data_IF_928772626222
#
_entry.id   IF_928772626222
#
_cell.length_a   1.000
_cell.length_b   1.000
_cell.length_c   1.000
_cell.angle_alpha   90.00
_cell.angle_beta   90.00
_cell.angle_gamma   90.00
#
_symmetry.space_group_name_H-M   'P 1'
#
loop_
_entity.id
_entity.type
_entity.pdbx_description
1 polymer ?
#
# COMPACT_ATOMS: atom_id res chain seq x y z
N UNK A 1 23.01 7.65 0.21
CA UNK A 1 21.99 6.93 1.56
C UNK A 1 22.61 6.17 2.57
N UNK A 2 23.35 6.62 3.82
CA UNK A 2 24.28 6.28 5.05
C UNK A 2 24.02 4.97 4.77
N UNK A 3 24.90 3.97 4.86
CA UNK A 3 24.79 2.26 5.35
C UNK A 3 24.95 2.46 6.64
N UNK A 4 24.39 3.42 7.86
CA UNK A 4 23.85 3.29 9.02
C UNK A 4 22.94 2.13 9.66
N UNK A 5 21.91 1.06 8.49
CA UNK A 5 21.87 0.55 9.12
C UNK A 5 22.07 -0.76 9.61
N UNK A 6 23.19 -0.53 8.39
CA UNK A 6 24.39 -2.52 8.17
C UNK A 6 24.44 -2.97 9.98
N UNK A 7 24.13 -4.03 10.09
CA UNK A 7 24.40 -5.10 11.72
C UNK A 7 22.92 -4.54 12.51
N UNK A 8 22.16 -3.69 12.30
CA UNK A 8 21.19 -3.27 13.08
C UNK A 8 19.76 -4.07 12.58
N UNK A 9 19.21 -4.46 13.67
CA UNK A 9 18.13 -5.62 13.73
C UNK A 9 16.68 -4.94 13.80
N UNK A 10 15.67 -5.42 13.52
CA UNK A 10 14.62 -4.72 13.35
C UNK A 10 13.50 -5.97 13.45
N UNK A 11 12.44 -5.52 14.53
CA UNK A 11 11.39 -6.11 14.16
C UNK A 11 10.19 -5.70 13.45
N UNK A 12 9.55 -6.62 12.21
CA UNK A 12 8.24 -6.21 11.04
C UNK A 12 7.24 -6.76 11.44
N UNK A 13 5.82 -5.85 11.62
CA UNK A 13 4.70 -6.16 12.19
C UNK A 13 3.64 -5.12 11.19
N UNK A 14 3.23 -6.44 10.07
CA UNK A 14 2.77 -6.18 9.07
C UNK A 14 1.71 -7.02 8.18
N UNK A 15 0.35 -6.51 8.16
CA UNK A 15 -0.22 -7.41 7.50
C UNK A 15 -0.06 -8.17 6.43
N UNK A 16 -0.70 -9.39 5.87
CA UNK A 16 -0.10 -9.66 4.47
C UNK A 16 -0.85 -9.66 3.37
N UNK A 17 -1.14 -8.71 2.91
CA UNK A 17 -1.55 -8.37 1.84
C UNK A 17 -0.33 -8.90 0.58
N UNK A 18 -0.81 -9.60 -0.38
CA UNK A 18 -0.43 -10.48 -1.74
C UNK A 18 1.25 -10.54 -1.21
N UNK A 19 1.93 -10.67 0.30
CA UNK A 19 3.12 -11.02 -0.35
C UNK A 19 3.90 -9.41 -0.05
N UNK A 20 3.09 -8.74 0.66
CA UNK A 20 3.86 -7.52 0.67
C UNK A 20 4.95 -7.40 1.90
N UNK A 21 4.20 -8.39 3.36
CA UNK A 21 6.00 -8.57 4.45
C UNK A 21 7.04 -8.61 3.65
N UNK A 22 7.23 -9.65 2.35
CA UNK A 22 8.31 -9.97 1.82
C UNK A 22 9.20 -9.24 0.99
N UNK A 23 7.91 -8.60 0.69
CA UNK A 23 8.81 -6.87 -0.23
C UNK A 23 9.16 -6.08 0.40
N UNK A 24 9.10 -5.83 2.28
CA UNK A 24 9.54 -5.08 3.11
C UNK A 24 10.41 -5.48 3.72
N UNK A 25 10.69 -7.34 4.27
CA UNK A 25 11.47 -7.92 4.37
C UNK A 25 12.77 -8.05 3.33
N UNK A 26 12.71 -7.86 1.90
CA UNK A 26 13.61 -7.71 1.27
C UNK A 26 14.48 -6.66 1.00
N UNK A 27 13.90 -5.00 1.09
CA UNK A 27 14.37 -3.60 1.27
C UNK A 27 15.23 -3.63 2.49
N UNK A 28 14.34 -4.42 4.06
CA UNK A 28 15.31 -4.09 4.64
C UNK A 28 16.50 -4.83 4.55
N UNK A 29 15.91 -5.64 4.40
CA UNK A 29 17.39 -6.90 4.11
C UNK A 29 19.17 -5.93 3.20
N UNK A 30 18.10 -5.30 2.44
CA UNK A 30 18.72 -4.64 1.12
C UNK A 30 19.45 -3.51 1.85
N UNK A 31 18.94 -2.85 3.03
CA UNK A 31 19.64 -1.46 4.12
C UNK A 31 21.00 -2.43 4.67
N UNK A 32 20.66 -3.63 5.01
CA UNK A 32 21.55 -4.74 5.83
C UNK A 32 21.00 -4.64 6.98
N UNK A 33 19.48 -4.47 7.21
CA UNK A 33 18.91 -5.07 8.20
C UNK A 33 19.12 -6.84 8.71
N UNK A 34 19.16 -7.28 9.64
CA UNK A 34 18.94 -8.38 10.45
C UNK A 34 17.10 -8.48 10.23
N UNK A 35 16.46 -8.73 9.95
CA UNK A 35 14.93 -8.73 9.81
C UNK A 35 14.11 -9.87 11.00
N UNK A 36 13.28 -9.40 11.82
CA UNK A 36 12.21 -10.48 12.43
C UNK A 36 10.78 -10.23 12.28
N UNK A 37 10.25 -10.55 11.19
CA UNK A 37 8.89 -10.76 10.52
C UNK A 37 7.67 -11.51 11.65
N UNK A 38 7.11 -10.61 12.13
CA UNK A 38 6.19 -11.09 13.04
C UNK A 38 5.03 -11.77 12.26
N UNK A 39 4.57 -13.21 13.28
CA UNK A 39 3.97 -13.84 12.84
C UNK A 39 2.87 -12.99 12.50
N UNK A 40 1.86 -13.45 10.83
CA UNK A 40 0.36 -13.06 10.29
C UNK A 40 -0.45 -14.39 10.15
N UNK A 41 -1.41 -14.49 10.92
CA UNK A 41 -2.21 -15.73 10.74
C UNK A 41 -3.47 -15.00 9.26
N UNK A 42 -3.34 -15.40 8.39
CA UNK A 42 -3.88 -15.38 7.27
C UNK A 42 -5.76 -15.70 7.47
N UNK A 43 -5.85 -16.87 8.19
CA UNK A 43 -6.60 -17.43 9.07
C UNK A 43 -7.59 -17.22 10.15
N UNK A 44 -7.29 -16.15 11.15
CA UNK A 44 -7.55 -15.51 12.03
C UNK A 44 -8.84 -15.53 11.80
N UNK A 45 -9.48 -14.81 11.04
CA UNK A 45 -10.83 -14.74 10.64
C UNK A 45 -11.88 -15.90 10.76
N UNK A 46 -11.14 -16.74 10.19
CA UNK A 46 -12.48 -18.05 10.06
C UNK A 46 -12.30 -18.73 11.34
N UNK A 47 -11.43 -18.05 12.67
CA UNK A 47 -11.14 -18.55 14.10
C UNK A 47 -12.34 -17.60 15.21
N UNK A 48 -13.12 -17.01 14.26
CA UNK A 48 -13.89 -16.24 15.01
C UNK A 48 -15.21 -16.70 15.24
N UNK A 49 -15.62 -16.84 16.54
CA UNK A 49 -17.12 -17.81 16.86
C UNK A 49 -18.24 -17.14 16.51
N UNK A 50 -19.27 -17.68 16.61
CA UNK A 50 -20.44 -16.95 16.09
C UNK A 50 -21.15 -15.71 16.86
N UNK A 51 -20.95 -16.36 18.49
CA UNK A 51 -20.76 -15.07 19.46
C UNK A 51 -20.34 -13.99 19.18
N UNK A 52 -18.89 -13.86 18.66
CA UNK A 52 -18.40 -12.62 18.20
C UNK A 52 -19.04 -11.54 17.49
N UNK A 53 -19.62 -12.73 16.59
CA UNK A 53 -20.57 -11.94 15.42
C UNK A 53 -21.77 -11.01 16.09
N UNK A 54 -22.31 -12.07 17.16
CA UNK A 54 -23.58 -11.58 17.82
C UNK A 54 -22.90 -10.44 18.72
N UNK A 55 -22.03 -10.29 19.21
CA UNK A 55 -21.32 -8.97 20.49
C UNK A 55 -20.87 -8.04 19.26
N UNK A 56 -20.31 -8.20 18.14
CA UNK A 56 -20.07 -7.08 17.40
C UNK A 56 -21.89 -6.72 16.88
N UNK A 57 -22.73 -7.05 16.49
CA UNK A 57 -23.96 -6.73 16.46
C UNK A 57 -24.29 -5.52 17.18
N UNK A 58 -24.31 -6.41 18.63
CA UNK A 58 -25.03 -5.74 19.15
C UNK A 58 -24.03 -4.49 20.02
N UNK A 59 -22.71 -4.68 20.19
CA UNK A 59 -21.64 -3.57 20.30
C UNK A 59 -22.18 -1.97 19.28
N UNK A 60 -22.48 -2.91 17.87
CA UNK A 60 -22.54 -1.55 16.72
C UNK A 60 -23.98 -1.02 17.00
N UNK A 61 -25.01 -1.65 17.28
CA UNK A 61 -26.50 -1.28 17.59
C UNK A 61 -26.69 -0.15 18.97
N UNK A 62 -25.77 -1.19 19.82
CA UNK A 62 -26.58 -0.02 20.90
C UNK A 62 -25.39 0.92 21.58
N UNK A 63 -24.36 0.30 21.35
CA UNK A 63 -23.01 1.51 21.79
C UNK A 63 -22.31 2.23 20.96
N UNK A 64 -22.73 2.03 19.18
CA UNK A 64 -21.94 2.34 18.28
C UNK A 64 -20.54 1.89 17.81
N UNK A 65 -20.20 0.94 18.37
CA UNK A 65 -18.59 0.99 18.99
C UNK A 65 -18.86 -0.62 17.77
N UNK A 66 -17.85 0.23 16.51
CA UNK A 66 -17.60 -0.71 15.22
C UNK A 66 -16.05 -1.26 15.60
N UNK A 67 -15.32 -1.31 16.81
CA UNK A 67 -14.05 -1.93 16.73
C UNK A 67 -14.12 -3.45 17.04
N UNK A 68 -14.85 -3.49 18.31
CA UNK A 68 -14.60 -5.17 18.38
C UNK A 68 -14.42 -5.95 17.95
N UNK A 69 -14.90 -6.23 17.11
CA UNK A 69 -14.48 -7.32 15.87
C UNK A 69 -12.76 -7.03 15.52
N UNK A 70 -12.52 -5.95 15.53
CA UNK A 70 -11.09 -6.01 15.12
C UNK A 70 -9.85 -6.26 16.48
N UNK A 71 -10.59 -5.99 17.36
CA UNK A 71 -10.15 -6.31 18.67
C UNK A 71 -9.46 -7.97 18.86
N UNK A 72 -11.08 -8.18 19.14
CA UNK A 72 -10.74 -9.92 18.72
C UNK A 72 -9.79 -10.56 17.29
N UNK A 73 -10.04 -9.76 16.52
CA UNK A 73 -8.94 -10.97 15.47
C UNK A 73 -7.18 -10.65 15.98
N UNK A 74 -7.46 -9.22 16.65
CA UNK A 74 -5.83 -9.12 17.12
C UNK A 74 -5.51 -10.39 18.37
N UNK A 75 -5.88 -10.41 19.09
CA UNK A 75 -6.19 -10.90 20.36
C UNK A 75 -6.10 -12.29 19.77
N UNK A 76 -6.68 -12.83 18.66
CA UNK A 76 -6.65 -14.51 18.11
C UNK A 76 -5.33 -14.49 17.71
N UNK A 77 -4.41 -13.70 17.44
CA UNK A 77 -3.23 -14.05 17.22
C UNK A 77 -2.06 -14.09 18.09
N UNK A 78 -2.36 -13.23 19.25
CA UNK A 78 -1.62 -12.10 20.40
C UNK A 78 -0.97 -13.62 20.67
N UNK A 79 -1.32 -14.90 21.23
CA UNK A 79 -0.19 -15.91 21.80
C UNK A 79 1.07 -16.25 20.93
N UNK A 80 0.61 -16.57 19.68
CA UNK A 80 2.05 -16.63 18.69
C UNK A 80 2.88 -15.47 18.43
N UNK A 81 2.35 -14.64 18.62
CA UNK A 81 3.20 -13.11 18.18
C UNK A 81 4.14 -12.84 19.42
N UNK A 82 3.41 -12.94 20.57
CA UNK A 82 4.33 -13.24 22.17
C UNK A 82 5.14 -14.14 22.46
N UNK A 83 4.84 -15.47 21.49
CA UNK A 83 5.69 -16.40 22.11
C UNK A 83 6.84 -16.03 20.98
N UNK A 84 6.52 -16.12 19.95
CA UNK A 84 7.78 -15.46 18.79
C UNK A 84 9.21 -13.93 19.94
N UNK A 85 8.09 -13.11 20.11
CA UNK A 85 8.66 -11.78 20.32
C UNK A 85 9.63 -12.20 21.96
N UNK A 86 8.87 -12.96 23.03
CA UNK A 86 10.15 -13.78 23.85
C UNK A 86 11.43 -14.38 23.95
N UNK A 87 11.44 -14.97 22.20
CA UNK A 87 12.26 -15.37 21.74
C UNK A 87 13.36 -14.37 21.40
N UNK A 88 12.94 -13.32 21.04
CA UNK A 88 14.13 -12.57 21.06
C UNK A 88 15.25 -11.88 21.94
N UNK A 89 16.01 -11.23 21.91
CA UNK A 89 17.17 -10.61 22.45
C UNK A 89 16.57 -9.06 22.38
N UNK A 90 16.97 -8.23 22.92
CA UNK A 90 16.97 -6.70 22.80
C UNK A 90 17.26 -6.29 20.86
N UNK A 91 16.73 -5.67 20.40
CA UNK A 91 16.27 -5.43 18.83
C UNK A 91 16.50 -3.42 19.05
N UNK A 92 17.51 -3.08 17.84
CA UNK A 92 17.84 -1.64 17.96
C UNK A 92 16.22 -0.91 17.19
N UNK A 93 15.06 -1.51 16.35
CA UNK A 93 14.38 -0.96 15.92
C UNK A 93 12.61 -1.92 16.03
N UNK A 94 11.66 -1.42 16.08
CA UNK A 94 10.19 -2.12 15.72
C UNK A 94 9.84 -0.84 14.41
N UNK A 95 9.18 -1.45 13.58
CA UNK A 95 8.36 -0.92 12.81
C UNK A 95 6.82 -1.71 12.55
N UNK A 96 5.71 -1.32 12.91
CA UNK A 96 4.47 -1.94 12.77
C UNK A 96 3.41 -0.93 11.88
N UNK A 97 2.73 -1.85 10.73
CA UNK A 97 2.15 -0.97 9.94
C UNK A 97 1.15 -1.66 10.48
N UNK A 98 -0.19 -0.68 10.19
CA UNK A 98 -1.53 -1.17 10.64
C UNK A 98 -1.93 -1.83 11.83
N UNK A 99 -1.20 -0.71 12.97
CA UNK A 99 -1.04 -1.55 14.62
C UNK A 99 -2.00 -1.92 15.04
N UNK A 100 -3.52 -1.26 14.29
CA UNK A 100 -4.97 -1.93 14.78
C UNK A 100 -5.06 -3.53 14.69
N UNK A 101 -4.27 -4.21 14.17
CA UNK A 101 -4.08 -5.30 13.90
C UNK A 101 -3.58 -6.14 14.82
N UNK A 102 -2.67 -5.44 15.44
CA UNK A 102 -1.89 -6.29 16.74
C UNK A 102 -2.72 -5.92 18.14
N UNK A 103 -2.55 -6.46 18.89
CA UNK A 103 -2.74 -6.59 20.74
C UNK A 103 -2.27 -5.74 21.11
N UNK A 104 -2.72 -4.21 22.39
CA UNK A 104 -1.87 -3.86 23.00
C UNK A 104 -0.98 -4.48 23.38
N UNK A 105 -0.98 -5.72 23.91
CA UNK A 105 0.29 -6.78 24.90
C UNK A 105 1.04 -6.97 23.79
N UNK A 106 1.15 -7.10 22.67
CA UNK A 106 1.93 -7.65 21.64
C UNK A 106 2.41 -6.23 21.33
N UNK A 107 1.84 -4.89 20.79
CA UNK A 107 2.39 -3.77 20.59
C UNK A 107 3.03 -2.85 21.88
N UNK A 108 2.84 -3.49 23.14
CA UNK A 108 3.93 -3.24 24.48
C UNK A 108 5.05 -3.99 24.17
N UNK A 109 4.99 -5.06 24.30
CA UNK A 109 6.08 -6.13 23.98
C UNK A 109 7.10 -6.20 22.88
N UNK A 110 6.29 -5.52 21.64
CA UNK A 110 7.13 -4.93 20.37
C UNK A 110 8.13 -3.37 21.07
N UNK A 111 7.66 -2.64 21.78
CA UNK A 111 7.68 -1.44 22.45
C UNK A 111 9.44 -1.85 22.77
N UNK A 112 9.15 -2.85 24.22
CA UNK A 112 9.61 -3.41 24.89
C UNK A 112 11.13 -3.71 24.92
N UNK A 113 10.89 -4.40 23.35
CA UNK A 113 12.17 -5.45 22.94
C UNK A 113 13.06 -4.51 21.71
N UNK A 114 12.29 -3.26 21.70
CA UNK A 114 12.88 -2.54 20.67
C UNK A 114 13.45 -1.21 21.46
N UNK A 115 15.01 -0.90 20.68
CA UNK A 115 14.97 0.69 21.19
C UNK A 115 14.82 1.95 20.91
N UNK A 116 14.11 1.83 19.48
CA UNK A 116 13.19 2.49 19.45
C UNK A 116 11.90 1.70 18.05
N UNK A 117 11.02 2.28 18.05
CA UNK A 117 9.36 2.03 17.72
C UNK A 117 8.38 2.75 17.01
N UNK A 118 8.36 2.64 15.65
CA UNK A 118 7.59 3.08 14.96
C UNK A 118 6.37 2.43 14.47
N UNK A 119 5.32 3.08 14.75
CA UNK A 119 3.78 2.60 14.33
C UNK A 119 3.36 3.74 13.02
N UNK A 120 2.71 2.97 11.83
CA UNK A 120 2.57 3.65 10.40
C UNK A 120 1.05 2.96 10.40
N UNK A 121 0.13 4.12 10.02
CA UNK A 121 -1.25 3.44 9.82
C UNK A 121 -1.63 4.09 8.51
N UNK A 122 -1.07 2.92 7.36
CA UNK A 122 -1.49 3.45 6.04
C UNK A 122 -3.12 3.59 5.53
N UNK A 123 -3.60 3.61 6.40
CA UNK A 123 -5.10 3.60 5.54
C UNK A 123 -5.85 4.85 6.59
N UNK A 124 -6.32 5.77 5.99
CA UNK A 124 -7.51 6.50 6.97
C UNK A 124 -7.99 6.12 8.62
N UNK A 125 -7.05 6.76 9.76
CA UNK A 125 -8.01 6.40 10.68
C UNK A 125 -10.00 5.98 11.01
N UNK A 126 -9.82 7.40 10.18
CA UNK A 126 -11.61 7.39 10.16
C UNK A 126 -12.40 5.88 9.79
N UNK A 127 -11.62 5.44 8.76
CA UNK A 127 -11.87 3.59 8.25
C UNK A 127 -11.24 3.00 9.51
N UNK A 128 -10.25 3.31 10.07
CA UNK A 128 -10.02 2.24 10.83
C UNK A 128 -9.41 2.40 12.49
N UNK A 129 -10.51 3.36 13.00
CA UNK A 129 -10.63 4.15 14.56
C UNK A 129 -9.41 3.36 15.72
N UNK A 130 -9.45 2.13 15.47
CA UNK A 130 -8.77 1.33 16.69
C UNK A 130 -7.36 1.57 16.43
N UNK A 131 -6.86 1.98 15.06
CA UNK A 131 -5.57 2.70 15.48
C UNK A 131 -4.79 3.52 16.08
N UNK A 132 -6.17 4.76 16.26
CA UNK A 132 -6.02 5.81 17.03
C UNK A 132 -5.53 5.55 18.70
N UNK A 133 -5.94 4.40 18.97
CA UNK A 133 -5.85 3.92 20.66
C UNK A 133 -4.49 3.32 20.60
N UNK A 134 -3.98 2.90 19.84
CA UNK A 134 -2.30 2.35 19.47
C UNK A 134 -1.51 3.39 19.62
N UNK A 135 -1.26 4.60 19.48
CA UNK A 135 -0.59 5.38 19.25
C UNK A 135 0.52 5.62 20.55
N UNK A 136 -0.24 5.46 21.56
CA UNK A 136 1.26 5.34 22.77
C UNK A 136 1.70 3.94 22.97
N UNK A 137 1.64 2.99 22.01
CA UNK A 137 2.71 1.85 21.79
C UNK A 137 3.58 2.07 21.40
N UNK A 138 4.15 3.57 20.78
CA UNK A 138 5.03 3.42 19.69
C UNK A 138 5.74 5.07 20.31
N UNK A 139 7.09 5.20 20.13
CA UNK A 139 8.04 6.43 20.26
C UNK A 139 7.54 7.19 18.91
N UNK A 140 7.55 7.23 17.96
CA UNK A 140 6.84 7.69 16.74
C UNK A 140 5.73 6.94 16.04
N UNK A 141 4.63 7.86 15.34
CA UNK A 141 3.42 7.14 15.46
C UNK A 141 2.87 8.10 13.61
N UNK A 142 3.15 7.37 12.55
CA UNK A 142 3.41 8.20 10.99
C UNK A 142 1.75 7.49 10.94
N UNK A 143 1.02 8.54 9.83
CA UNK A 143 0.06 8.30 9.50
C UNK A 143 -0.19 9.08 7.67
N UNK A 144 -0.75 8.20 7.00
CA UNK A 144 -0.78 8.37 5.39
C UNK A 144 -1.46 9.33 5.08
N UNK A 145 -2.98 9.70 5.64
CA UNK A 145 -3.84 10.69 5.48
C UNK A 145 -3.55 11.84 6.12
N UNK A 146 -2.94 12.94 5.65
CA UNK A 146 -2.26 14.33 6.19
C UNK A 146 -3.59 14.44 7.03
N UNK A 147 -4.60 14.61 6.85
CA UNK A 147 -5.79 15.11 7.59
C UNK A 147 -5.54 14.49 9.10
N UNK A 148 -5.49 13.71 9.42
CA UNK A 148 -5.48 12.59 10.55
C UNK A 148 -4.37 13.41 11.47
N UNK A 149 -2.83 13.85 10.99
CA UNK A 149 -2.03 14.61 11.86
C UNK A 149 -2.68 16.15 12.53
N UNK A 150 -4.11 16.81 12.00
CA UNK A 150 -5.04 17.29 12.49
C UNK A 150 -6.03 17.39 13.73
N UNK A 151 -6.24 15.53 13.75
CA UNK A 151 -7.28 15.28 14.60
C UNK A 151 -6.90 13.97 15.58
N UNK A 152 -5.62 13.78 15.41
CA UNK A 152 -4.80 12.98 16.20
C UNK A 152 -3.54 13.70 16.75
N UNK A 153 -2.99 13.93 17.95
CA UNK A 153 -1.85 14.19 18.50
C UNK A 153 -0.70 13.32 18.83
N UNK A 154 0.54 13.71 18.32
CA UNK A 154 1.79 12.96 18.67
C UNK A 154 1.47 12.03 17.10
N UNK A 155 0.81 12.53 16.23
CA UNK A 155 1.40 11.49 14.81
C UNK A 155 1.60 12.67 13.82
N UNK A 156 2.61 11.89 12.84
CA UNK A 156 3.31 12.40 11.94
C UNK A 156 3.29 11.99 9.99
N UNK A 157 2.34 12.57 9.44
CA UNK A 157 2.43 12.47 8.35
C UNK A 157 3.27 12.15 7.37
N UNK A 158 3.10 10.95 6.86
CA UNK A 158 4.24 10.22 5.82
C UNK A 158 3.72 9.80 4.56
N UNK A 159 4.35 9.39 3.37
CA UNK A 159 3.83 9.06 2.18
C UNK A 159 3.62 7.66 1.85
N UNK A 160 3.28 6.70 1.04
CA UNK A 160 3.35 5.26 0.32
C UNK A 160 4.91 6.00 -0.38
N UNK A 161 5.73 4.78 -0.87
CA UNK A 161 7.19 4.83 -1.83
C UNK A 161 7.19 3.59 -2.73
N UNK A 162 8.07 3.72 -3.22
CA UNK A 162 8.38 2.21 -3.81
C UNK A 162 9.47 1.62 -3.53
N UNK A 163 9.62 0.62 -3.86
CA UNK A 163 10.90 -0.73 -3.39
C UNK A 163 11.63 -0.56 -4.36
N UNK A 164 12.90 -0.21 -3.62
CA UNK A 164 14.15 0.20 -4.25
C UNK A 164 15.16 -1.05 -4.34
N UNK A 165 14.79 -2.52 -3.19
CA UNK A 165 15.79 -3.21 -3.74
C UNK A 165 16.14 -4.42 -4.81
N UNK A 166 15.28 -4.07 -5.57
CA UNK A 166 15.20 -4.51 -7.03
C UNK A 166 15.97 -3.51 -8.04
N UNK A 167 17.21 -3.47 -8.15
CA UNK A 167 17.97 -2.45 -8.90
C UNK A 167 18.14 -3.44 -10.58
N UNK A 168 17.69 -4.13 -11.18
CA UNK A 168 17.76 -4.77 -12.20
C UNK A 168 16.95 -4.46 -13.40
N UNK A 169 17.63 -3.81 -14.52
CA UNK A 169 16.75 -3.53 -15.75
C UNK A 169 16.31 -4.33 -16.00
N UNK A 170 14.52 -4.19 -16.10
CA UNK A 170 13.38 -5.06 -16.93
C UNK A 170 13.33 -4.65 -18.17
N UNK A 171 12.90 -6.01 -18.87
CA UNK A 171 12.56 -5.70 -20.36
C UNK A 171 11.19 -5.05 -20.40
N UNK A 172 11.08 -4.40 -21.06
CA UNK A 172 9.78 -3.93 -22.04
C UNK A 172 8.71 -5.14 -22.43
N UNK A 173 7.66 -5.34 -21.68
CA UNK A 173 6.87 -7.10 -22.49
C UNK A 173 5.48 -6.39 -22.44
N UNK A 174 5.42 -4.87 -21.88
CA UNK A 174 3.87 -4.61 -22.35
C UNK A 174 4.04 -2.59 -22.51
N UNK A 175 3.05 -2.41 -23.29
CA UNK A 175 2.74 -0.69 -22.79
C UNK A 175 2.26 0.03 -21.49
N UNK A 176 1.00 -0.96 -21.29
CA UNK A 176 0.00 -0.70 -20.35
C UNK A 176 -0.11 -1.77 -19.18
N UNK A 177 0.15 -1.19 -17.79
CA UNK A 177 -0.15 -1.83 -16.69
C UNK A 177 -0.90 -1.47 -15.78
N UNK A 178 -2.08 -2.51 -15.50
CA UNK A 178 -2.63 -1.72 -14.41
C UNK A 178 -3.48 -3.41 -13.77
N UNK A 179 -3.21 -3.03 -12.25
CA UNK A 179 -3.97 -4.29 -11.63
C UNK A 179 -4.94 -3.78 -10.40
N UNK A 180 -5.63 -4.37 -10.30
CA UNK A 180 -6.60 -4.11 -8.88
C UNK A 180 -8.00 -4.81 -8.34
N UNK A 181 -8.48 -4.72 -7.05
CA UNK A 181 -9.68 -5.13 -7.07
C UNK A 181 -11.10 -4.59 -7.66
N UNK A 182 -11.60 -5.52 -8.19
CA UNK A 182 -13.08 -5.11 -8.76
C UNK A 182 -13.62 -3.85 -7.50
N UNK A 183 -13.81 -2.83 -8.70
CA UNK A 183 -14.76 -1.68 -6.92
C UNK A 183 -15.80 -1.20 -8.55
N UNK A 184 -16.79 -1.18 -8.22
CA UNK A 184 -18.01 -0.60 -9.63
C UNK A 184 -17.58 0.07 -9.75
N UNK A 185 -17.53 1.83 -9.11
CA UNK A 185 -17.35 3.08 -9.27
C UNK A 185 -16.25 3.77 -9.98
N UNK A 186 -15.42 2.47 -10.27
CA UNK A 186 -13.91 2.71 -11.47
C UNK A 186 -13.99 1.88 -12.39
N UNK A 187 -15.33 0.83 -12.56
CA UNK A 187 -15.09 0.30 -13.87
C UNK A 187 -14.90 1.01 -15.23
N UNK A 188 -16.22 1.77 -15.20
CA UNK A 188 -16.99 2.19 -16.29
C UNK A 188 -15.52 3.38 -17.11
N UNK A 189 -14.47 3.85 -16.05
CA UNK A 189 -13.56 4.62 -16.41
C UNK A 189 -12.33 3.75 -16.60
N UNK A 190 -12.10 2.23 -16.43
CA UNK A 190 -11.10 1.28 -16.51
C UNK A 190 -11.23 0.65 -17.92
N UNK A 191 -12.84 1.00 -18.61
CA UNK A 191 -13.16 0.08 -19.70
C UNK A 191 -12.63 1.42 -20.95
N UNK A 192 -13.26 2.93 -20.54
CA UNK A 192 -12.73 3.62 -21.38
C UNK A 192 -11.34 3.75 -21.63
N UNK A 193 -10.59 3.76 -20.80
CA UNK A 193 -8.99 3.81 -20.61
C UNK A 193 -8.53 2.74 -21.80
N UNK A 194 -9.29 1.57 -21.45
CA UNK A 194 -8.96 0.30 -21.81
C UNK A 194 -8.91 0.14 -23.30
N UNK A 195 -10.22 0.53 -23.99
CA UNK A 195 -10.62 0.76 -25.22
C UNK A 195 -9.39 1.74 -25.79
N UNK A 196 -9.76 3.07 -25.20
CA UNK A 196 -8.93 4.44 -26.14
C UNK A 196 -7.56 3.69 -26.42
N UNK A 197 -6.77 3.23 -25.34
CA UNK A 197 -5.29 2.91 -25.09
C UNK A 197 -5.50 1.35 -26.24
N UNK A 198 -6.58 0.57 -26.30
CA UNK A 198 -5.97 -0.26 -27.58
C UNK A 198 -6.29 0.31 -29.17
N UNK A 199 -7.14 1.57 -29.01
CA UNK A 199 -7.10 2.25 -30.70
C UNK A 199 -6.43 2.77 -30.43
N UNK A 200 -5.36 2.90 -29.76
CA UNK A 200 -3.95 3.51 -30.33
C UNK A 200 -2.75 2.54 -30.57
N UNK A 201 -3.63 1.11 -30.55
CA UNK A 201 -2.62 -0.11 -30.82
C UNK A 201 -1.55 -0.52 -29.59
N UNK A 202 -2.07 0.02 -28.56
CA UNK A 202 -0.68 -0.37 -27.47
C UNK A 202 -1.11 -1.53 -26.99
N UNK A 203 -0.17 -2.29 -26.38
CA UNK A 203 -0.23 -3.70 -25.76
C UNK A 203 -0.71 -3.91 -24.64
N UNK A 204 -1.75 -4.39 -24.01
CA UNK A 204 -2.62 -4.45 -22.87
C UNK A 204 -2.33 -5.20 -21.60
N UNK A 205 -2.08 -4.94 -20.13
CA UNK A 205 -1.59 -6.17 -18.92
C UNK A 205 -3.00 -5.51 -18.32
N UNK A 206 -3.84 -5.12 -18.60
CA UNK A 206 -4.75 -4.28 -17.47
C UNK A 206 -5.52 -5.79 -17.03
N UNK A 207 -5.20 -6.10 -15.23
CA UNK A 207 -5.86 -7.38 -14.45
C UNK A 207 -7.20 -6.66 -13.27
N UNK A 208 -8.87 -7.08 -13.53
CA UNK A 208 -9.34 -6.57 -12.64
C UNK A 208 -9.61 -8.18 -11.62
N UNK A 209 -9.09 -8.13 -10.35
CA UNK A 209 -9.22 -9.30 -9.74
C UNK A 209 -10.63 -9.34 -8.87
N UNK A 210 -11.74 -10.33 -9.15
CA UNK A 210 -13.05 -10.20 -8.48
C UNK A 210 -13.29 -11.45 -7.79
N UNK A 211 -13.87 -11.22 -6.59
CA UNK A 211 -14.80 -11.70 -5.44
C UNK A 211 -16.04 -12.58 -6.16
N UNK A 212 -16.98 -11.87 -7.08
CA UNK A 212 -17.95 -12.21 -7.32
C UNK A 212 -17.98 -12.07 -8.89
N UNK A 213 -18.84 -12.73 -9.96
CA UNK A 213 -18.84 -13.15 -10.88
C UNK A 213 -20.00 -12.27 -11.55
N UNK A 214 -20.84 -12.60 -10.91
CA UNK A 214 -21.95 -11.72 -11.27
C UNK A 214 -21.53 -10.08 -11.46
N UNK A 215 -20.88 -9.36 -10.96
CA UNK A 215 -20.47 -7.98 -10.84
C UNK A 215 -19.46 -7.75 -12.04
N UNK A 216 -18.84 -8.84 -12.74
CA UNK A 216 -18.41 -8.80 -13.59
C UNK A 216 -19.04 -9.08 -15.09
N UNK A 217 -20.27 -9.51 -15.03
CA UNK A 217 -20.82 -9.91 -16.56
C UNK A 217 -21.17 -8.14 -17.27
N UNK A 218 -21.40 -7.13 -16.88
CA UNK A 218 -21.27 -6.29 -17.53
C UNK A 218 -19.87 -6.28 -18.59
N UNK A 219 -18.92 -6.37 -18.20
CA UNK A 219 -17.57 -6.24 -18.76
C UNK A 219 -16.68 -6.74 -19.55
N UNK A 220 -17.17 -8.09 -19.79
CA UNK A 220 -16.85 -9.18 -20.31
C UNK A 220 -16.06 -9.24 -21.25
N UNK A 221 -16.79 -8.41 -22.43
CA UNK A 221 -16.12 -7.81 -23.42
C UNK A 221 -15.73 -6.88 -23.96
N UNK A 222 -14.63 -6.38 -22.60
CA UNK A 222 -13.26 -5.28 -22.75
C UNK A 222 -11.98 -5.98 -22.82
N UNK A 223 -11.09 -4.96 -23.03
CA UNK A 223 -9.56 -5.65 -23.39
C UNK A 223 -9.23 -6.15 -21.59
N UNK A 224 -10.59 -5.52 -20.83
CA UNK A 224 -9.82 -5.94 -19.50
C UNK A 224 -9.87 -7.30 -19.00
N UNK A 225 -8.71 -8.05 -18.54
CA UNK A 225 -8.44 -9.27 -17.46
C UNK A 225 -9.25 -9.58 -16.46
N UNK A 226 -10.17 -10.31 -16.24
CA UNK A 226 -10.71 -10.74 -15.16
C UNK A 226 -10.33 -11.65 -14.65
N UNK A 227 -9.79 -12.04 -13.50
CA UNK A 227 -9.35 -13.07 -12.48
C UNK A 227 -9.71 -13.80 -10.99
N UNK A 228 -9.60 -14.02 -10.54
CA UNK A 228 -10.60 -14.84 -9.15
C UNK A 228 -9.23 -14.39 -8.34
N UNK A 229 -7.81 -14.70 -8.64
CA UNK A 229 -6.92 -14.41 -7.36
C UNK A 229 -5.84 -13.12 -7.98
N UNK A 230 -5.89 -12.49 -7.07
CA UNK A 230 -4.10 -11.72 -7.53
C UNK A 230 -2.84 -12.35 -7.51
N UNK A 231 -2.09 -11.95 -8.32
CA UNK A 231 -0.69 -12.19 -8.20
C UNK A 231 0.26 -11.33 -6.81
N UNK A 232 1.18 -11.86 -6.62
CA UNK A 232 1.94 -11.19 -5.49
C UNK A 232 2.56 -9.49 -5.73
N UNK A 233 2.12 -9.18 -4.74
CA UNK A 233 3.31 -7.47 -4.82
C UNK A 233 4.04 -7.28 -5.42
N UNK A 234 5.27 -8.13 -5.49
CA UNK A 234 6.38 -8.27 -6.29
C UNK A 234 6.53 -8.49 -8.06
N UNK A 235 5.20 -10.07 -8.06
CA UNK A 235 4.86 -9.70 -9.46
C UNK A 235 4.70 -8.42 -9.98
N UNK A 236 3.37 -8.11 -9.34
CA UNK A 236 2.81 -6.73 -10.21
C UNK A 236 3.77 -5.42 -10.18
N UNK A 237 4.69 -5.50 -9.08
CA UNK A 237 6.39 -4.46 -9.28
C UNK A 237 6.87 -4.60 -10.26
N UNK A 238 7.05 -6.47 -10.72
CA UNK A 238 7.74 -6.70 -11.91
C UNK A 238 7.37 -5.96 -12.86
N UNK A 239 5.81 -6.13 -13.35
CA UNK A 239 5.16 -6.21 -14.17
C UNK A 239 5.20 -4.42 -14.39
N UNK A 240 4.90 -3.67 -13.06
CA UNK A 240 4.93 -2.39 -13.55
C UNK A 240 6.63 -1.66 -14.00
N UNK A 241 7.71 -2.55 -13.66
CA UNK A 241 9.07 -2.27 -14.10
C UNK A 241 8.90 -2.94 -15.50
N UNK A 242 8.42 -3.77 -16.00
CA UNK A 242 8.32 -4.16 -17.59
C UNK A 242 7.12 -3.44 -18.48
N UNK A 243 6.49 -2.06 -17.94
CA UNK A 243 5.92 -1.47 -18.64
C UNK A 243 6.02 0.06 -19.31
N UNK A 244 5.49 0.64 -19.58
CA UNK A 244 5.83 2.06 -20.19
C UNK A 244 5.29 3.30 -19.69
N UNK A 245 3.42 2.25 -19.60
CA UNK A 245 3.01 3.61 -18.95
C UNK A 245 2.29 2.61 -17.92
N UNK A 246 1.89 3.21 -16.46
CA UNK A 246 1.23 2.96 -15.50
C UNK A 246 -0.19 3.37 -15.39
N UNK A 247 -1.45 2.44 -14.87
CA UNK A 247 -2.65 3.15 -14.49
C UNK A 247 -2.79 3.14 -13.34
N UNK A 248 -3.46 4.22 -12.41
CA UNK A 248 -3.98 4.47 -11.30
C UNK A 248 -5.43 5.05 -11.08
N UNK A 249 -6.18 4.17 -10.55
CA UNK A 249 -7.61 4.60 -10.83
C UNK A 249 -7.64 4.47 -9.34
N UNK A 250 -8.36 5.82 -8.61
CA UNK A 250 -8.65 6.07 -7.05
C UNK A 250 -9.20 5.48 -6.41
N UNK A 251 -9.34 4.93 -5.48
CA UNK A 251 -10.30 4.58 -4.30
C UNK A 251 -10.65 5.19 -3.09
N UNK A 252 -12.09 5.95 -3.70
CA UNK A 252 -13.07 7.10 -2.98
C UNK A 252 -12.90 6.67 -1.43
N UNK A 253 -12.09 5.66 -1.09
CA UNK A 253 -12.16 5.65 0.56
C UNK A 253 -11.28 6.48 1.25
N UNK A 254 -9.96 6.48 0.50
CA UNK A 254 -9.16 7.17 1.54
C UNK A 254 -8.40 8.72 0.70
N UNK A 255 -7.86 9.09 1.12
CA UNK A 255 -7.12 10.34 0.52
C UNK A 255 -6.05 10.41 0.40
N UNK A 256 -4.87 10.07 -0.67
CA UNK A 256 -3.33 10.33 -1.02
C UNK A 256 -3.71 9.09 -1.94
N UNK A 257 -2.08 9.15 -2.18
CA UNK A 257 -1.78 8.70 -3.83
C UNK A 257 -1.41 6.88 -3.61
N UNK A 258 -1.59 6.21 -4.35
CA UNK A 258 -1.23 4.80 -4.20
C UNK A 258 0.06 4.26 -4.35
N UNK A 259 0.64 3.59 -4.02
CA UNK A 259 1.96 2.45 -4.42
C UNK A 259 2.09 3.30 -5.82
N UNK A 260 1.10 2.80 -6.94
CA UNK A 260 1.29 2.91 -8.44
C UNK A 260 1.56 4.26 -8.91
N UNK A 261 1.35 4.93 -7.79
CA UNK A 261 1.95 6.70 -7.93
C UNK A 261 3.47 6.58 -8.37
N UNK A 262 3.73 6.27 -7.01
CA UNK A 262 5.24 6.15 -6.64
C UNK A 262 5.91 5.03 -7.10
N UNK A 263 5.55 4.18 -7.73
CA UNK A 263 6.22 3.38 -8.78
C UNK A 263 6.59 3.59 -10.31
N UNK A 264 5.27 5.02 -10.94
CA UNK A 264 5.85 4.97 -11.85
C UNK A 264 6.90 6.06 -11.72
N UNK A 265 6.91 6.65 -10.64
CA UNK A 265 8.12 7.78 -10.82
C UNK A 265 9.29 7.35 -10.30
N UNK A 266 9.43 6.02 -9.54
CA UNK A 266 11.05 5.00 -9.44
C UNK A 266 11.17 4.78 -10.32
N UNK A 267 10.35 3.66 -11.14
CA UNK A 267 10.52 3.00 -12.38
C UNK A 267 10.95 3.95 -13.75
N UNK A 268 10.59 5.41 -13.44
CA UNK A 268 10.56 6.17 -14.32
C UNK A 268 9.60 5.97 -15.59
N UNK A 269 8.56 5.71 -14.94
CA UNK A 269 7.30 5.26 -15.92
C UNK A 269 6.58 6.51 -15.98
N UNK A 270 5.63 6.82 -17.20
CA UNK A 270 4.23 7.41 -17.30
C UNK A 270 2.94 6.94 -16.38
N UNK A 271 2.61 7.91 -16.03
CA UNK A 271 0.92 7.76 -15.10
C UNK A 271 0.33 8.52 -15.88
N UNK A 272 -1.29 7.52 -15.49
CA UNK A 272 -2.13 7.81 -16.06
C UNK A 272 -3.22 7.89 -14.60
N UNK A 273 -3.93 8.66 -14.37
CA UNK A 273 -4.58 8.94 -13.42
C UNK A 273 -5.77 9.47 -13.29
N UNK A 274 -6.68 9.55 -12.62
CA UNK A 274 -7.66 9.91 -11.55
C UNK A 274 -7.70 11.05 -10.90
N UNK A 275 -6.78 10.61 -9.91
CA UNK A 275 -6.32 11.33 -8.66
C UNK A 275 -5.52 12.53 -9.10
N UNK A 276 -6.12 13.88 -8.90
CA UNK A 276 -5.68 15.13 -8.90
C UNK A 276 -5.01 15.30 -7.70
N UNK A 277 -4.74 14.62 -6.60
CA UNK A 277 -3.51 15.15 -5.44
C UNK A 277 -2.24 14.80 -6.12
N UNK A 278 -2.09 14.22 -7.06
CA UNK A 278 -0.83 14.25 -7.87
C UNK A 278 0.30 15.41 -8.42
N UNK A 279 -0.81 16.68 -8.54
CA UNK A 279 -0.80 17.67 -8.72
C UNK A 279 0.29 19.01 -8.21
N UNK A 280 0.01 18.12 -6.60
CA UNK A 280 0.85 18.91 -5.18
C UNK A 280 1.84 18.41 -4.94
N UNK A 281 2.66 17.08 -5.64
CA UNK A 281 3.62 16.46 -5.59
C UNK A 281 4.89 17.20 -6.12
N UNK A 282 6.10 17.15 -5.77
CA UNK A 282 7.03 18.14 -6.29
C UNK A 282 7.35 17.02 -7.82
N UNK A 283 7.32 15.77 -7.85
CA UNK A 283 7.27 14.74 -9.24
C UNK A 283 6.48 14.87 -10.48
N UNK A 284 5.12 16.21 -10.19
CA UNK A 284 3.84 16.50 -11.12
C UNK A 284 5.12 17.02 -12.30
N UNK A 285 4.66 16.31 -13.32
CA UNK A 285 5.19 16.86 -14.68
C UNK A 285 4.48 15.91 -16.06
N UNK A 286 3.96 16.86 -16.80
CA UNK A 286 2.89 16.61 -17.74
C UNK A 286 3.21 15.91 -18.87
N UNK A 287 4.32 15.69 -18.83
CA UNK A 287 5.63 14.72 -19.43
C UNK A 287 5.11 13.17 -19.45
N UNK A 288 5.12 13.17 -18.31
CA UNK A 288 5.51 12.33 -17.31
C UNK A 288 4.04 11.29 -16.73
N UNK A 289 3.23 12.07 -16.31
CA UNK A 289 1.60 12.13 -15.37
C UNK A 289 0.72 13.14 -16.26
N UNK A 290 -0.63 12.37 -17.02
CA UNK A 290 -1.47 12.20 -17.30
C UNK A 290 -2.72 11.97 -16.25
N UNK A 291 -3.69 13.56 -15.71
CA UNK A 291 -4.57 13.21 -14.97
C UNK A 291 -5.40 13.21 -15.86
N UNK A 292 -6.62 12.31 -15.49
CA UNK A 292 -7.88 11.78 -16.63
C UNK A 292 -9.11 12.83 -15.93
N UNK A 293 -9.29 13.84 -16.61
CA UNK A 293 -10.53 14.94 -16.01
C UNK A 293 -11.75 14.59 -16.81
N UNK A 294 -13.16 15.31 -16.79
CA UNK A 294 -14.15 14.74 -17.46
C UNK A 294 -13.69 15.65 -18.78
N UNK A 295 -13.25 16.10 -19.30
CA UNK A 295 -13.12 17.13 -20.47
C UNK A 295 -12.63 16.86 -21.51
N UNK A 296 -11.24 15.85 -20.73
CA UNK A 296 -10.26 15.04 -21.64
C UNK A 296 -10.51 14.86 -22.82
N UNK A 297 -9.85 15.15 -23.75
CA UNK A 297 -10.17 14.75 -25.26
C UNK A 297 -9.32 13.50 -25.81
N UNK A 298 -9.55 12.98 -27.01
CA UNK A 298 -8.63 12.26 -27.65
C UNK A 298 -7.37 12.55 -27.83
N UNK A 299 -7.48 13.79 -28.25
CA UNK A 299 -6.30 14.61 -29.08
C UNK A 299 -5.62 14.91 -28.20
N UNK A 300 -5.49 15.16 -26.25
CA UNK A 300 -4.94 15.24 -25.36
C UNK A 300 -4.19 14.05 -24.89
N UNK A 301 -4.71 13.28 -25.27
CA UNK A 301 -4.61 11.96 -24.73
C UNK A 301 -3.41 11.35 -25.85
N UNK A 302 -3.96 11.50 -27.48
CA UNK A 302 -2.15 10.99 -27.93
C UNK A 302 -0.97 11.94 -27.84
N UNK A 303 -1.28 13.24 -27.77
CA UNK A 303 -0.39 14.09 -27.64
C UNK A 303 0.51 13.57 -26.16
N UNK A 304 -0.23 13.26 -24.96
CA UNK A 304 0.53 12.65 -23.70
C UNK A 304 1.28 11.26 -24.30
N UNK A 305 0.79 10.57 -25.08
CA UNK A 305 1.54 9.11 -25.46
C UNK A 305 2.65 9.21 -25.95
N UNK A 306 2.84 10.81 -27.47
CA UNK A 306 4.12 10.98 -28.00
C UNK A 306 5.06 11.41 -27.36
N UNK A 307 4.69 12.15 -26.29
CA UNK A 307 5.71 12.86 -25.33
C UNK A 307 6.70 12.12 -24.81
N UNK A 308 7.78 12.42 -25.05
CA UNK A 308 9.24 11.26 -24.07
C UNK A 308 9.21 11.56 -22.96
N UNK A 309 9.81 10.62 -21.88
CA UNK A 309 9.45 10.67 -20.49
C UNK A 309 10.37 12.36 -20.21
N UNK A 310 10.62 12.81 -18.78
CA UNK A 310 11.28 13.39 -18.32
C UNK A 310 11.70 13.01 -17.75
N UNK A 311 13.17 12.95 -17.37
CA UNK A 311 14.12 12.07 -16.32
C UNK A 311 13.65 12.97 -15.06
N UNK A 312 13.50 12.24 -13.67
CA UNK A 312 13.43 13.13 -12.35
C UNK A 312 14.08 12.41 -11.20
N UNK A 313 15.34 11.69 -12.03
CA UNK A 313 15.56 11.03 -10.87
C UNK A 313 16.48 11.47 -9.66
N UNK A 314 16.33 12.53 -8.81
CA UNK A 314 16.78 13.29 -7.82
C UNK A 314 15.17 13.16 -7.44
N UNK A 315 14.45 13.70 -7.94
CA UNK A 315 13.42 13.70 -6.96
C UNK A 315 12.60 12.41 -6.59
N UNK A 316 12.67 11.30 -7.29
CA UNK A 316 12.49 9.91 -7.11
C UNK A 316 12.92 8.91 -6.29
N UNK A 317 14.12 9.83 -6.26
CA UNK A 317 14.80 9.02 -4.74
C UNK A 317 14.23 9.69 -3.49
N UNK A 318 13.65 10.41 -3.42
CA UNK A 318 13.14 10.57 -2.10
C UNK A 318 11.65 9.98 -1.55
N UNK A 319 11.08 9.37 -3.18
CA UNK A 319 10.31 8.61 -2.77
C UNK A 319 10.58 6.73 -2.69
N UNK A 320 11.51 6.39 -2.86
CA UNK A 320 12.25 5.37 -2.65
C UNK A 320 11.87 4.58 -1.19
N UNK A 321 11.66 3.63 -0.90
CA UNK A 321 11.87 2.75 0.16
C UNK A 321 12.78 3.37 1.22
N UNK A 322 13.86 3.09 0.66
CA UNK A 322 15.25 3.54 1.42
C UNK A 322 14.69 5.29 2.31
N UNK A 323 14.91 5.59 1.27
CA UNK A 323 14.83 7.48 2.07
C UNK A 323 13.35 7.15 2.88
N UNK A 324 12.24 6.82 2.20
CA UNK A 324 10.92 6.71 3.27
C UNK A 324 11.26 6.24 4.40
N UNK A 325 12.16 5.49 5.05
CA UNK A 325 12.25 4.31 5.61
C UNK A 325 13.39 5.44 6.70
N UNK A 326 14.18 5.63 6.01
CA UNK A 326 15.59 7.02 6.75
C UNK A 326 14.58 8.11 7.86
N UNK A 327 13.85 8.78 7.11
CA UNK A 327 12.65 9.43 7.57
C UNK A 327 12.07 9.19 9.05
N UNK A 328 11.75 7.69 8.86
CA UNK A 328 11.04 7.42 10.14
C UNK A 328 11.85 6.96 11.09
N UNK A 329 13.09 6.86 11.22
CA UNK A 329 14.11 6.28 12.13
C UNK A 329 15.01 7.63 12.34
N UNK A 330 15.33 8.63 11.89
CA UNK A 330 16.29 9.32 11.56
C UNK A 330 15.51 10.64 12.33
#
# INVERSE_FOLDING_TARGET
MSRDFKGKSIILGIPNHFGLPECFRKNLEYLGFKVYLLPYDMNAKSQLIWQDYLIHGAKKIFLNNRVYKAEKLAEIQEANQLKFIEKLGSVDYALVVRPDLFSRKVLQSVKEKSDFSVGYQWDGMSRFPLASTRISHFDKFYVFDKEDTKRFPNTYHTTNFYFDYISQRVDIKQDVFFVGTFMKDRMEMLVSLSELLKSFGLSLNMTVVYGNESKIKPYKNTPIQFRKTGNSFETSMLESMASNILIDVENTIHKGLSFRCFEAVGFSKKLITNNRLVKNYDFYDENNIFVVESDCSQVDFERFINKSYKSQHDIASKYSFSYWFSKLFC
#
